data_IF_481915822908
#
_entry.id   IF_481915822908
#
_cell.length_a   1.000
_cell.length_b   1.000
_cell.length_c   1.000
_cell.angle_alpha   90.00
_cell.angle_beta   90.00
_cell.angle_gamma   90.00
#
_symmetry.space_group_name_H-M   'P 1'
#
loop_
_entity.id
_entity.type
_entity.pdbx_description
1 polymer ?
#
# COMPACT_ATOMS: atom_id res chain seq x y z
N UNK A 1 -31.34 -4.49 -18.38
CA UNK A 1 -30.12 -4.32 -19.77
C UNK A 1 -29.11 -5.23 -19.44
N UNK A 2 -29.01 -6.09 -20.49
CA UNK A 2 -27.88 -6.72 -21.13
C UNK A 2 -26.99 -5.58 -21.29
N UNK A 3 -25.79 -6.16 -20.58
CA UNK A 3 -24.44 -5.52 -20.85
C UNK A 3 -23.82 -6.16 -22.36
N UNK A 4 -24.02 -5.81 -23.10
CA UNK A 4 -23.29 -6.60 -24.34
C UNK A 4 -21.79 -6.14 -24.18
N UNK A 5 -21.39 -7.46 -24.02
CA UNK A 5 -20.31 -7.90 -23.82
C UNK A 5 -19.43 -7.29 -25.33
N UNK A 6 -18.19 -6.46 -25.23
CA UNK A 6 -17.61 -5.80 -26.57
C UNK A 6 -16.84 -7.59 -26.78
N UNK A 7 -16.73 -7.86 -28.25
CA UNK A 7 -15.93 -9.01 -28.28
C UNK A 7 -14.59 -8.72 -28.28
N UNK A 8 -13.90 -9.47 -28.25
CA UNK A 8 -12.33 -9.96 -27.61
C UNK A 8 -11.98 -9.81 -28.99
N UNK A 9 -10.64 -9.64 -29.24
CA UNK A 9 -9.48 -9.66 -30.51
C UNK A 9 -9.54 -10.58 -31.47
N UNK A 10 -9.98 -12.25 -30.52
CA UNK A 10 -9.84 -13.12 -31.10
C UNK A 10 -10.87 -13.38 -32.06
N UNK A 11 -12.34 -13.09 -31.40
CA UNK A 11 -13.06 -13.48 -32.03
C UNK A 11 -13.61 -12.35 -33.23
N UNK A 12 -12.73 -11.64 -33.52
CA UNK A 12 -12.68 -10.11 -34.47
C UNK A 12 -11.70 -11.04 -35.62
N UNK A 13 -10.70 -11.41 -35.37
CA UNK A 13 -9.89 -12.17 -36.01
C UNK A 13 -10.41 -13.62 -36.73
N UNK A 14 -10.87 -14.36 -35.85
CA UNK A 14 -11.85 -15.27 -36.67
C UNK A 14 -13.13 -15.21 -37.54
N UNK A 15 -13.60 -14.39 -37.37
CA UNK A 15 -15.02 -13.42 -38.09
C UNK A 15 -13.80 -12.95 -39.24
N UNK A 16 -12.71 -12.07 -39.44
CA UNK A 16 -12.34 -11.61 -40.37
C UNK A 16 -12.05 -12.69 -41.38
N UNK A 17 -11.50 -13.68 -40.73
CA UNK A 17 -10.61 -14.86 -41.75
C UNK A 17 -12.09 -15.81 -42.59
N UNK A 18 -13.01 -16.09 -41.55
CA UNK A 18 -14.23 -16.17 -42.25
C UNK A 18 -14.77 -16.01 -43.27
N UNK A 19 -14.75 -14.45 -43.44
CA UNK A 19 -15.35 -13.45 -44.36
C UNK A 19 -14.36 -12.93 -45.46
N UNK A 20 -13.21 -13.76 -45.72
CA UNK A 20 -11.78 -13.70 -46.29
C UNK A 20 -11.16 -12.35 -46.70
N UNK A 21 -12.09 -11.22 -45.70
CA UNK A 21 -11.10 -10.17 -45.54
C UNK A 21 -9.12 -10.75 -45.45
N UNK A 22 -8.58 -9.85 -46.22
CA UNK A 22 -7.43 -9.85 -46.44
C UNK A 22 -6.14 -8.76 -45.60
N UNK A 23 -5.41 -8.87 -45.24
CA UNK A 23 -4.55 -7.67 -44.16
C UNK A 23 -5.09 -7.26 -43.15
N UNK A 24 -6.38 -8.09 -42.41
CA UNK A 24 -6.56 -7.71 -41.34
C UNK A 24 -5.83 -8.09 -40.04
N UNK A 25 -4.87 -8.52 -39.79
CA UNK A 25 -3.85 -8.67 -38.70
C UNK A 25 -3.13 -7.56 -38.37
N UNK A 26 -3.11 -6.47 -39.06
CA UNK A 26 -2.37 -5.60 -38.70
C UNK A 26 -3.49 -4.32 -37.94
N UNK A 27 -4.80 -4.40 -38.27
CA UNK A 27 -5.76 -3.50 -37.66
C UNK A 27 -5.96 -3.05 -36.20
N UNK A 28 -5.96 -2.40 -35.94
CA UNK A 28 -6.10 -1.67 -34.60
C UNK A 28 -7.77 -2.66 -34.16
N UNK A 29 -8.01 -3.07 -33.01
CA UNK A 29 -9.41 -3.20 -32.48
C UNK A 29 -10.55 -2.58 -32.94
N UNK A 30 -10.75 -1.32 -32.85
CA UNK A 30 -11.49 -0.58 -33.30
C UNK A 30 -12.05 -0.31 -34.67
N UNK A 31 -10.55 0.10 -35.69
CA UNK A 31 -10.39 -0.10 -36.62
C UNK A 31 -11.72 -1.88 -37.77
N UNK A 32 -10.85 -2.65 -36.72
CA UNK A 32 -11.18 -4.16 -37.33
C UNK A 32 -12.77 -4.02 -37.12
N UNK A 33 -13.04 -3.82 -35.99
CA UNK A 33 -14.81 -4.31 -35.40
C UNK A 33 -15.44 -3.10 -36.35
N UNK A 34 -14.94 -1.86 -36.71
CA UNK A 34 -16.06 -1.20 -37.65
C UNK A 34 -15.87 -1.46 -38.85
N UNK A 35 -14.74 -1.85 -39.65
CA UNK A 35 -14.78 -3.04 -40.74
C UNK A 35 -15.03 -4.43 -40.83
N UNK A 36 -15.85 -5.20 -40.02
CA UNK A 36 -16.46 -5.80 -39.69
C UNK A 36 -18.14 -5.32 -39.84
N UNK A 37 -18.32 -4.81 -38.47
CA UNK A 37 -19.58 -3.73 -38.97
C UNK A 37 -20.11 -3.08 -40.70
N UNK A 38 -19.35 -2.57 -41.13
CA UNK A 38 -19.74 -1.93 -42.01
C UNK A 38 -19.79 -3.02 -43.37
N UNK A 39 -19.52 -3.98 -43.03
CA UNK A 39 -19.72 -5.43 -44.03
C UNK A 39 -20.89 -6.29 -43.59
N UNK A 40 -21.98 -6.09 -42.38
CA UNK A 40 -21.99 -6.46 -41.74
C UNK A 40 -24.08 -5.84 -42.64
N UNK A 41 -24.03 -5.09 -42.59
CA UNK A 41 -25.26 -4.72 -43.68
C UNK A 41 -24.34 -4.00 -45.11
N UNK A 42 -24.83 -5.23 -46.16
CA UNK A 42 -24.50 -5.39 -47.66
C UNK A 42 -24.96 -5.40 -48.50
N UNK A 43 -26.40 -6.09 -48.52
CA UNK A 43 -27.13 -6.73 -49.19
C UNK A 43 -28.14 -5.13 -50.47
N UNK A 44 -27.31 -5.16 -51.54
CA UNK A 44 -27.92 -4.46 -52.53
C UNK A 44 -27.19 -3.03 -53.04
N UNK A 45 -27.18 -2.54 -54.42
CA UNK A 45 -27.04 -1.36 -55.06
C UNK A 45 -27.02 -0.20 -54.68
N UNK A 46 -26.43 0.44 -55.59
CA UNK A 46 -26.81 1.63 -55.58
C UNK A 46 -26.48 3.58 -55.13
N UNK A 47 -25.33 3.82 -55.22
CA UNK A 47 -25.00 5.34 -55.03
C UNK A 47 -26.25 6.84 -54.48
N UNK A 48 -25.99 7.61 -54.24
CA UNK A 48 -25.99 8.49 -52.79
C UNK A 48 -27.27 9.67 -53.21
N UNK A 49 -27.42 10.31 -52.06
CA UNK A 49 -28.01 11.51 -52.00
C UNK A 49 -28.57 12.29 -50.71
N UNK A 50 -27.26 12.93 -49.90
CA UNK A 50 -27.70 14.81 -49.21
C UNK A 50 -28.22 14.75 -48.18
N UNK A 51 -27.80 15.49 -47.35
CA UNK A 51 -28.45 16.47 -46.18
C UNK A 51 -29.32 16.26 -45.40
N UNK A 52 -29.01 16.49 -44.13
CA UNK A 52 -29.99 17.60 -43.31
C UNK A 52 -29.92 17.73 -42.13
N UNK A 53 -29.79 18.37 -41.00
CA UNK A 53 -29.49 19.14 -39.62
C UNK A 53 -31.08 18.77 -39.08
N UNK A 54 -31.04 18.33 -37.80
CA UNK A 54 -31.47 19.34 -37.11
C UNK A 54 -31.36 18.63 -35.22
N UNK A 55 -30.58 19.68 -34.47
CA UNK A 55 -30.68 19.72 -33.11
C UNK A 55 -31.38 20.23 -32.61
N UNK A 56 -31.90 20.15 -31.20
CA UNK A 56 -32.97 21.00 -30.47
C UNK A 56 -31.91 21.82 -29.73
N UNK A 57 -32.66 23.16 -29.44
CA UNK A 57 -32.43 24.03 -28.28
C UNK A 57 -33.19 24.29 -27.14
N UNK A 58 -32.39 24.39 -26.07
CA UNK A 58 -32.55 25.22 -24.37
C UNK A 58 -33.25 24.33 -23.62
N UNK A 59 -32.60 25.38 -22.55
CA UNK A 59 -33.40 25.87 -21.17
C UNK A 59 -34.02 24.54 -20.36
N UNK A 60 -33.63 24.32 -19.16
CA UNK A 60 -33.65 25.83 -17.87
C UNK A 60 -35.13 25.93 -17.48
N UNK A 61 -35.73 25.50 -16.39
CA UNK A 61 -35.82 26.36 -14.94
C UNK A 61 -36.96 25.46 -13.87
N UNK A 62 -36.69 25.54 -12.77
CA UNK A 62 -36.10 25.64 -11.58
C UNK A 62 -36.60 24.72 -10.48
N UNK A 63 -35.52 24.77 -9.22
CA UNK A 63 -36.23 24.78 -7.68
C UNK A 63 -37.37 23.76 -6.93
N UNK A 64 -37.63 23.35 -5.80
CA UNK A 64 -36.95 24.03 -4.27
C UNK A 64 -36.96 22.94 -3.46
N UNK A 65 -36.65 22.96 -2.15
CA UNK A 65 -35.75 22.05 -1.73
C UNK A 65 -37.09 22.56 -0.28
N UNK A 66 -37.11 21.04 0.87
CA UNK A 66 -37.48 21.37 2.34
C UNK A 66 -38.55 20.68 2.22
N UNK A 67 -38.89 19.44 3.54
CA UNK A 67 -39.65 19.18 5.09
C UNK A 67 -38.55 18.63 5.74
N UNK A 68 -38.59 18.82 6.92
CA UNK A 68 -38.11 18.31 7.97
C UNK A 68 -39.27 16.54 8.68
N UNK A 69 -38.51 16.14 9.33
CA UNK A 69 -39.23 15.04 10.29
C UNK A 69 -38.39 14.36 11.51
N UNK A 70 -38.62 14.76 12.42
CA UNK A 70 -37.68 14.09 13.64
C UNK A 70 -38.65 12.94 14.19
N UNK A 71 -38.56 11.94 14.77
CA UNK A 71 -38.65 11.14 16.15
C UNK A 71 -37.57 9.81 16.15
N UNK A 72 -37.51 9.88 17.76
CA UNK A 72 -37.53 9.82 18.75
C UNK A 72 -39.19 9.00 19.53
N UNK A 73 -38.71 7.82 19.94
CA UNK A 73 -39.32 6.96 20.40
C UNK A 73 -38.61 6.23 21.83
N UNK A 74 -38.85 6.58 22.79
CA UNK A 74 -40.59 5.87 24.03
C UNK A 74 -39.37 5.04 24.24
N UNK A 75 -39.16 4.21 25.52
CA UNK A 75 -39.20 5.05 27.03
C UNK A 75 -39.70 4.31 28.07
N UNK A 76 -39.55 3.84 29.18
CA UNK A 76 -40.11 3.46 30.60
C UNK A 76 -40.57 1.99 30.56
N UNK A 77 -39.37 1.37 31.32
CA UNK A 77 -40.19 0.11 32.32
C UNK A 77 -39.33 0.12 33.72
N UNK A 78 -40.01 1.23 34.58
CA UNK A 78 -39.88 1.22 36.48
C UNK A 78 -40.85 -0.04 36.18
N UNK A 79 -39.87 -0.99 37.67
CA UNK A 79 -40.95 -1.35 38.12
C UNK A 79 -39.67 -1.34 39.53
N UNK A 80 -40.71 -1.17 40.88
CA UNK A 80 -40.02 -1.05 42.28
C UNK A 80 -40.23 -1.43 43.06
N UNK A 81 -39.25 -2.51 44.03
CA UNK A 81 -39.87 -2.59 45.57
C UNK A 81 -38.51 -2.53 46.38
N UNK A 82 -38.73 -2.32 47.50
CA UNK A 82 -37.68 -1.80 48.84
C UNK A 82 -38.17 -2.15 49.89
N UNK A 83 -37.28 -2.95 50.44
CA UNK A 83 -37.36 -3.71 51.64
C UNK A 83 -36.01 -3.75 52.34
N UNK A 84 -36.25 -2.89 53.87
CA UNK A 84 -35.16 -2.66 55.06
C UNK A 84 -33.64 -3.60 54.70
N UNK A 85 -32.31 -3.07 55.36
CA UNK A 85 -32.01 -2.96 57.01
C UNK A 85 -32.18 -4.13 57.40
N UNK A 86 -31.60 -4.46 58.66
CA UNK A 86 -30.13 -4.01 58.66
C UNK A 86 -29.26 -5.05 59.15
N UNK A 87 -28.02 -4.79 59.23
CA UNK A 87 -27.14 -5.01 60.76
C UNK A 87 -26.00 -6.91 59.89
N UNK A 88 -24.81 -6.90 59.31
CA UNK A 88 -23.78 -7.18 60.24
C UNK A 88 -22.40 -6.81 60.05
N UNK A 89 -21.39 -6.48 60.33
CA UNK A 89 -20.07 -6.20 59.93
C UNK A 89 -18.88 -7.10 59.88
N UNK A 90 -18.02 -7.34 59.33
CA UNK A 90 -17.15 -7.97 59.07
C UNK A 90 -17.26 -8.79 58.00
N UNK A 91 -16.90 -8.68 56.41
CA UNK A 91 -15.59 -9.47 56.37
C UNK A 91 -15.54 -9.70 54.34
N UNK A 92 -14.69 -8.80 54.44
CA UNK A 92 -14.43 -9.10 52.26
C UNK A 92 -12.99 -8.21 52.18
N UNK A 93 -11.88 -8.47 53.18
CA UNK A 93 -10.81 -8.15 52.33
C UNK A 93 -9.83 -8.89 50.94
N UNK A 94 -10.85 -9.65 50.39
CA UNK A 94 -10.09 -10.16 49.73
C UNK A 94 -11.33 -9.94 48.03
N UNK A 95 -11.15 -8.43 47.50
CA UNK A 95 -12.45 -8.38 46.24
C UNK A 95 -11.23 -7.57 45.08
N UNK A 96 -10.55 -9.67 44.73
CA UNK A 96 -10.46 -9.98 43.44
C UNK A 96 -8.67 -9.50 43.11
N UNK A 97 -7.83 -9.67 43.40
CA UNK A 97 -6.79 -9.43 42.50
C UNK A 97 -7.02 -10.21 41.25
N UNK A 98 -7.13 -9.05 40.14
CA UNK A 98 -7.44 -9.38 38.59
C UNK A 98 -6.14 -10.52 38.66
N UNK A 99 -6.53 -11.82 37.76
CA UNK A 99 -5.13 -12.26 37.40
C UNK A 99 -4.44 -11.93 36.40
N UNK A 100 -3.31 -11.18 36.88
CA UNK A 100 -2.47 -10.57 36.02
C UNK A 100 -1.70 -11.46 34.86
N UNK A 101 -2.06 -11.07 33.73
CA UNK A 101 -1.45 -12.07 33.02
C UNK A 101 0.04 -11.43 32.37
N UNK A 102 1.11 -11.62 32.73
CA UNK A 102 2.56 -11.32 32.91
C UNK A 102 2.71 -11.99 31.47
N UNK A 103 2.93 -11.76 30.38
CA UNK A 103 3.53 -11.71 28.77
C UNK A 103 5.11 -12.64 28.92
N UNK A 104 5.05 -13.90 28.87
CA UNK A 104 6.08 -14.59 28.40
C UNK A 104 7.36 -13.93 27.75
N UNK A 105 6.98 -13.76 26.92
CA UNK A 105 7.89 -12.76 25.64
C UNK A 105 7.77 -11.65 25.67
N UNK A 106 8.97 -10.97 25.24
CA UNK A 106 9.08 -9.42 24.45
C UNK A 106 7.91 -9.54 23.89
N UNK A 107 7.48 -8.46 23.90
CA UNK A 107 6.49 -8.17 22.34
C UNK A 107 6.77 -7.30 21.57
N UNK A 108 7.95 -6.76 21.17
CA UNK A 108 8.72 -5.83 20.40
C UNK A 108 9.56 -6.86 19.85
N UNK A 109 10.65 -7.72 20.28
CA UNK A 109 11.55 -9.11 19.55
C UNK A 109 10.34 -10.42 19.72
N UNK A 110 9.60 -10.55 20.09
CA UNK A 110 9.32 -11.60 20.14
C UNK A 110 9.74 -12.90 21.07
N UNK A 111 10.65 -12.32 21.61
CA UNK A 111 12.18 -13.00 22.18
C UNK A 111 11.93 -13.14 23.95
N UNK A 112 12.65 -14.22 24.48
CA UNK A 112 12.27 -14.19 26.36
C UNK A 112 12.39 -13.00 26.71
N UNK A 113 11.86 -13.21 28.20
CA UNK A 113 12.26 -11.87 29.36
C UNK A 113 13.69 -12.63 29.71
N UNK A 114 14.75 -11.51 29.73
CA UNK A 114 16.04 -11.34 30.03
C UNK A 114 15.83 -10.53 31.63
N UNK A 115 16.80 -10.30 32.38
CA UNK A 115 17.17 -9.87 33.60
C UNK A 115 16.54 -8.09 33.83
N UNK A 116 16.59 -7.54 32.61
CA UNK A 116 16.02 -6.28 33.02
C UNK A 116 14.83 -5.71 31.86
N UNK A 117 14.11 -5.60 32.40
CA UNK A 117 12.68 -5.61 32.04
C UNK A 117 11.73 -4.41 33.00
N UNK A 118 10.94 -3.58 31.64
CA UNK A 118 10.02 -2.14 32.02
C UNK A 118 8.57 -3.10 31.85
N UNK A 119 8.01 -2.47 33.36
CA UNK A 119 6.67 -3.00 33.54
C UNK A 119 5.67 -1.88 33.04
N UNK A 120 4.77 -1.70 31.99
CA UNK A 120 3.66 -0.79 31.74
C UNK A 120 2.05 -0.96 31.78
N UNK A 121 1.64 -0.44 32.94
CA UNK A 121 0.19 -0.53 33.11
C UNK A 121 -0.45 0.27 32.36
N UNK A 122 -1.17 -0.68 31.51
CA UNK A 122 -2.33 0.12 30.69
C UNK A 122 -3.76 0.70 31.24
N UNK A 123 -4.50 1.55 30.52
CA UNK A 123 -5.86 2.11 31.17
C UNK A 123 -6.85 1.43 31.47
N UNK A 124 -6.54 0.13 31.23
CA UNK A 124 -7.91 -1.19 31.82
C UNK A 124 -7.19 -2.21 33.04
N UNK A 125 -5.99 -1.62 33.39
CA UNK A 125 -5.38 -2.25 34.57
C UNK A 125 -4.64 -3.66 34.21
N UNK A 126 -4.31 -3.95 32.52
CA UNK A 126 -3.20 -4.71 32.12
C UNK A 126 -2.15 -4.47 32.48
N UNK A 127 -1.16 -5.20 32.92
CA UNK A 127 0.51 -5.15 32.99
C UNK A 127 0.58 -5.84 31.95
N UNK A 128 1.93 -5.27 30.74
CA UNK A 128 2.50 -5.40 29.93
C UNK A 128 4.39 -5.04 30.49
N UNK A 129 5.43 -6.50 30.02
CA UNK A 129 6.41 -6.17 30.72
C UNK A 129 7.12 -6.26 29.22
N UNK A 130 7.94 -5.28 28.92
CA UNK A 130 9.34 -5.38 27.77
C UNK A 130 10.61 -5.73 28.31
N UNK A 131 11.23 -6.42 27.43
CA UNK A 131 13.16 -6.02 27.47
C UNK A 131 13.41 -4.49 27.39
N UNK A 132 14.07 -4.15 28.26
CA UNK A 132 14.59 -2.69 28.72
C UNK A 132 15.11 -2.65 27.15
N UNK A 133 16.08 -3.21 26.53
CA UNK A 133 17.11 -3.01 25.65
C UNK A 133 16.26 -2.93 23.79
N UNK A 134 14.99 -3.85 24.27
CA UNK A 134 14.22 -4.00 22.44
C UNK A 134 13.46 -2.52 22.90
N UNK A 135 12.86 -1.59 24.14
CA UNK A 135 12.36 -0.90 24.08
C UNK A 135 13.07 0.40 24.07
N UNK A 136 14.08 0.33 24.33
CA UNK A 136 14.84 1.41 24.50
C UNK A 136 15.65 1.63 22.44
N UNK A 137 15.78 0.89 22.26
CA UNK A 137 16.34 0.63 20.45
C UNK A 137 14.65 1.16 19.76
N UNK A 138 13.88 0.27 19.78
CA UNK A 138 12.54 0.91 19.68
C UNK A 138 12.27 2.47 19.54
N UNK A 139 12.10 2.95 20.80
CA UNK A 139 12.05 4.76 20.89
C UNK A 139 13.03 4.84 20.29
N UNK A 140 14.26 4.90 20.30
CA UNK A 140 15.23 5.60 19.29
C UNK A 140 15.50 5.63 18.08
N UNK A 141 14.86 4.23 17.65
CA UNK A 141 14.67 4.00 16.22
C UNK A 141 14.02 4.39 14.88
N UNK A 142 12.46 4.34 15.91
CA UNK A 142 11.55 4.65 15.39
C UNK A 142 10.94 6.46 15.56
N UNK A 143 11.52 6.60 17.07
CA UNK A 143 10.92 8.05 17.69
C UNK A 143 9.41 8.40 18.21
N UNK A 144 8.91 7.17 18.09
CA UNK A 144 7.63 7.01 18.99
C UNK A 144 7.79 6.90 20.20
N UNK A 145 7.41 7.55 20.63
CA UNK A 145 7.30 7.80 22.32
C UNK A 145 5.89 7.74 23.15
N UNK A 146 5.37 6.38 22.37
CA UNK A 146 4.29 5.94 22.49
C UNK A 146 4.38 4.35 22.91
N UNK A 147 3.51 3.33 23.93
CA UNK A 147 3.75 1.99 23.99
C UNK A 147 3.51 1.31 22.61
N UNK A 148 4.53 0.58 22.55
CA UNK A 148 4.12 -0.25 21.31
C UNK A 148 3.21 -0.62 20.45
N UNK A 149 2.44 -1.40 21.33
CA UNK A 149 0.84 -2.15 21.19
C UNK A 149 -0.11 -1.49 21.05
N UNK A 150 -0.25 -0.46 22.22
CA UNK A 150 -1.42 0.21 22.23
C UNK A 150 -1.43 1.42 21.92
N UNK A 151 -0.05 2.00 21.60
CA UNK A 151 0.08 3.67 21.15
C UNK A 151 -0.10 4.41 22.37
N UNK A 152 -0.25 4.32 23.64
CA UNK A 152 -0.33 4.67 24.54
C UNK A 152 0.61 5.99 24.93
N UNK A 153 0.92 6.75 25.01
CA UNK A 153 1.72 7.95 25.34
C UNK A 153 2.54 7.38 26.21
N UNK A 154 3.96 7.35 26.14
CA UNK A 154 4.94 7.27 27.92
C UNK A 154 4.33 8.50 28.17
N UNK A 155 4.27 8.52 29.55
CA UNK A 155 4.73 10.03 30.42
C UNK A 155 6.30 10.06 30.75
N UNK A 156 6.56 11.12 30.96
CA UNK A 156 7.47 11.89 31.57
C UNK A 156 8.50 11.32 32.55
N UNK A 157 7.66 10.52 33.49
CA UNK A 157 7.85 9.60 34.94
C UNK A 157 8.34 8.32 34.00
N UNK A 158 7.41 7.67 33.35
CA UNK A 158 7.92 6.42 32.41
C UNK A 158 8.92 6.19 32.00
N UNK A 159 9.25 7.53 30.60
CA UNK A 159 10.53 7.95 29.81
C UNK A 159 11.77 7.94 31.13
N UNK A 160 11.61 8.49 32.13
CA UNK A 160 12.42 8.37 32.84
C UNK A 160 13.00 7.10 34.01
N UNK A 161 11.75 6.17 34.10
CA UNK A 161 12.04 4.75 34.35
C UNK A 161 12.56 3.95 33.60
N UNK A 162 12.57 4.35 32.55
CA UNK A 162 13.18 3.51 31.00
C UNK A 162 14.88 3.53 30.86
N UNK A 163 14.76 4.81 31.25
CA UNK A 163 16.49 5.57 31.31
C UNK A 163 17.25 4.80 32.79
N UNK A 164 16.14 4.72 33.84
CA UNK A 164 17.14 4.25 35.17
C UNK A 164 17.24 2.78 35.19
N UNK A 165 16.34 1.66 34.26
CA UNK A 165 16.63 0.54 33.88
C UNK A 165 17.55 0.19 32.82
N UNK A 166 17.63 1.31 31.85
CA UNK A 166 18.95 0.71 31.08
C UNK A 166 20.41 1.23 31.40
N UNK A 167 20.25 2.19 32.58
CA UNK A 167 21.81 2.63 33.20
C UNK A 167 21.83 1.27 34.16
N UNK A 168 20.46 0.71 34.42
CA UNK A 168 21.36 -1.15 35.08
C UNK A 168 21.57 -1.55 34.16
N UNK A 169 20.73 -1.85 33.28
CA UNK A 169 21.15 -2.70 32.68
C UNK A 169 22.82 -2.24 31.67
N UNK A 170 23.01 -1.40 31.85
CA UNK A 170 24.52 -1.31 30.83
C UNK A 170 24.50 -0.80 29.75
N UNK A 171 23.16 -0.42 29.44
CA UNK A 171 23.04 -0.41 27.60
C UNK A 171 23.70 1.22 27.33
N UNK A 172 24.37 1.08 26.61
CA UNK A 172 25.22 2.06 25.72
C UNK A 172 24.18 3.17 24.53
N UNK A 173 23.24 3.33 24.78
CA UNK A 173 22.25 3.71 24.05
C UNK A 173 21.76 5.16 24.76
N UNK A 174 21.72 6.64 24.03
CA UNK A 174 21.13 7.87 24.43
C UNK A 174 19.48 7.61 25.09
N UNK A 175 19.50 8.49 25.83
CA UNK A 175 18.40 8.96 26.59
C UNK A 175 17.35 9.03 25.89
N UNK A 176 15.88 8.46 26.20
CA UNK A 176 14.63 8.33 25.86
C UNK A 176 14.25 9.80 26.03
N UNK A 177 14.59 9.85 27.62
CA UNK A 177 14.16 11.71 27.86
C UNK A 177 14.82 12.21 27.00
N UNK A 178 16.21 12.97 26.47
CA UNK A 178 16.91 13.62 26.09
C UNK A 178 16.12 13.51 24.52
N UNK A 179 16.07 12.23 24.10
CA UNK A 179 15.08 12.29 23.02
C UNK A 179 13.87 12.43 23.09
N UNK A 180 13.20 12.95 23.71
CA UNK A 180 12.00 12.78 23.17
C UNK A 180 11.62 14.79 23.66
N UNK A 181 13.21 15.24 24.11
CA UNK A 181 12.92 16.74 23.93
C UNK A 181 13.27 17.19 22.22
N UNK A 182 13.91 16.33 21.73
CA UNK A 182 14.23 16.77 20.45
C UNK A 182 13.06 15.81 19.42
N UNK A 183 11.89 15.59 19.73
CA UNK A 183 10.97 14.90 18.75
C UNK A 183 10.90 15.23 17.42
N UNK A 184 11.10 16.59 17.53
CA UNK A 184 10.69 17.88 16.14
C UNK A 184 11.80 16.92 14.88
N UNK A 185 13.12 15.94 15.50
CA UNK A 185 14.11 16.20 14.57
C UNK A 185 13.87 14.42 14.11
N UNK A 186 12.96 13.71 14.85
CA UNK A 186 12.69 12.42 14.84
C UNK A 186 11.24 12.38 13.63
N UNK A 187 10.67 13.45 13.99
CA UNK A 187 9.40 13.84 12.76
C UNK A 187 9.72 14.10 11.53
N UNK A 188 10.82 15.03 11.49
CA UNK A 188 11.56 15.09 9.83
C UNK A 188 12.13 14.07 9.36
N UNK A 189 12.90 13.16 10.44
CA UNK A 189 13.44 11.64 9.89
C UNK A 189 12.46 10.52 9.59
N UNK A 190 11.14 10.33 10.38
CA UNK A 190 10.11 9.92 10.01
C UNK A 190 9.54 10.59 8.55
N UNK A 191 9.05 11.43 8.21
CA UNK A 191 8.98 12.09 7.01
C UNK A 191 10.16 12.09 5.67
N UNK A 192 11.26 11.60 5.62
CA UNK A 192 11.99 11.38 4.94
C UNK A 192 12.36 9.93 5.07
N UNK A 193 11.81 9.05 5.96
CA UNK A 193 11.76 7.62 5.98
C UNK A 193 10.16 7.35 4.57
N UNK A 194 9.48 7.83 5.23
CA UNK A 194 8.00 7.33 4.78
C UNK A 194 7.82 8.33 3.02
N UNK A 195 8.88 8.80 2.77
CA UNK A 195 9.12 9.66 1.44
C UNK A 195 9.81 8.92 0.33
N UNK A 196 11.01 8.47 1.13
CA UNK A 196 11.35 7.18 0.45
C UNK A 196 10.99 5.72 0.23
N UNK A 197 10.30 5.61 1.27
CA UNK A 197 9.04 4.64 1.23
C UNK A 197 8.09 4.50 -0.01
N UNK A 198 7.63 6.01 0.21
CA UNK A 198 6.51 6.54 -1.20
C UNK A 198 7.23 5.97 -2.82
N UNK A 199 8.64 6.67 -2.47
CA UNK A 199 9.24 6.55 -3.87
C UNK A 199 9.81 4.90 -4.33
N UNK A 200 9.84 3.68 -3.34
CA UNK A 200 10.14 2.64 -3.33
C UNK A 200 8.73 2.30 -3.90
N UNK A 201 7.70 2.38 -3.81
CA UNK A 201 6.38 1.91 -3.80
C UNK A 201 6.23 2.57 -5.24
N UNK A 202 6.40 3.56 -5.88
CA UNK A 202 6.23 4.00 -6.83
C UNK A 202 7.17 3.39 -8.05
N UNK A 203 8.49 3.13 -7.78
CA UNK A 203 9.24 2.12 -8.55
C UNK A 203 8.66 0.60 -8.48
N UNK A 204 8.38 0.02 -7.34
CA UNK A 204 7.65 -1.01 -7.14
C UNK A 204 6.36 -1.36 -8.51
N UNK A 205 6.02 -0.16 -8.71
CA UNK A 205 4.82 -0.56 -9.97
C UNK A 205 5.31 -0.28 -10.90
N UNK A 206 6.47 0.74 -11.40
CA UNK A 206 7.33 0.13 -12.74
C UNK A 206 7.57 -1.09 -12.82
N UNK A 207 8.09 -1.61 -11.71
CA UNK A 207 8.46 -3.26 -11.60
C UNK A 207 7.52 -4.28 -12.30
N UNK A 208 6.40 -3.61 -11.53
CA UNK A 208 4.90 -4.73 -11.95
C UNK A 208 5.05 -4.76 -13.77
N UNK A 209 4.65 -3.17 -13.93
CA UNK A 209 4.86 -3.14 -15.53
C UNK A 209 5.48 -3.68 -16.53
N UNK A 210 7.38 -3.76 -15.83
CA UNK A 210 8.22 -4.60 -16.58
C UNK A 210 7.62 -6.38 -16.84
N UNK A 211 7.25 -6.81 -15.90
CA UNK A 211 6.64 -8.32 -14.98
C UNK A 211 5.19 -8.71 -16.56
N UNK A 212 4.46 -7.66 -16.78
CA UNK A 212 3.06 -7.15 -17.60
C UNK A 212 3.53 -7.55 -18.82
N UNK A 213 5.04 -6.43 -19.45
CA UNK A 213 5.35 -6.88 -20.81
C UNK A 213 5.98 -7.67 -20.58
N UNK A 214 6.62 -8.61 -19.70
CA UNK A 214 7.26 -10.37 -20.18
C UNK A 214 6.66 -10.94 -20.26
N UNK A 215 4.91 -10.87 -19.91
CA UNK A 215 4.34 -12.03 -19.85
C UNK A 215 3.26 -12.11 -21.16
N UNK A 216 3.64 -10.52 -22.06
CA UNK A 216 2.55 -10.39 -22.58
C UNK A 216 3.06 -11.11 -24.40
N UNK A 217 2.15 -11.27 -25.19
CA UNK A 217 2.63 -11.47 -26.30
C UNK A 217 2.91 -10.93 -27.54
N UNK A 218 2.96 -9.56 -27.05
CA UNK A 218 3.50 -8.50 -28.01
C UNK A 218 4.40 -8.20 -27.85
N UNK A 219 5.74 -8.46 -28.59
CA UNK A 219 6.87 -7.94 -27.71
C UNK A 219 7.32 -6.45 -28.24
N UNK A 220 6.98 -5.76 -29.55
CA UNK A 220 6.94 -4.98 -30.32
C UNK A 220 6.58 -3.43 -29.38
N UNK A 221 5.00 -3.79 -28.98
CA UNK A 221 4.56 -2.75 -28.08
C UNK A 221 5.63 -3.07 -26.83
N UNK A 222 5.82 -4.03 -26.30
CA UNK A 222 6.45 -4.10 -24.80
C UNK A 222 7.80 -3.51 -24.72
N UNK A 223 8.92 -3.60 -26.01
CA UNK A 223 9.87 -2.43 -26.28
C UNK A 223 9.86 -0.91 -26.42
N UNK A 224 8.66 -0.74 -27.22
CA UNK A 224 8.31 0.64 -27.06
C UNK A 224 7.87 0.71 -25.75
N UNK A 225 7.10 0.31 -24.68
CA UNK A 225 7.11 0.79 -23.39
C UNK A 225 8.11 1.19 -22.52
N UNK A 226 8.53 -0.19 -22.68
CA UNK A 226 9.97 0.07 -21.96
C UNK A 226 10.64 1.28 -22.31
N UNK A 227 11.06 1.31 -23.41
CA UNK A 227 11.82 2.57 -23.66
C UNK A 227 11.50 3.88 -23.27
N UNK A 228 10.01 4.36 -23.90
CA UNK A 228 9.70 5.12 -23.82
C UNK A 228 8.74 5.97 -22.50
N UNK A 229 8.52 4.97 -21.57
CA UNK A 229 7.52 5.19 -20.36
C UNK A 229 8.84 4.71 -19.12
N UNK A 230 8.48 3.29 -18.94
CA UNK A 230 8.64 2.46 -17.70
C UNK A 230 10.49 2.44 -17.65
N UNK A 231 11.13 2.16 -18.41
CA UNK A 231 12.64 2.68 -18.24
C UNK A 231 13.30 4.00 -17.43
N UNK A 232 12.88 5.10 -18.38
CA UNK A 232 12.84 6.59 -17.92
C UNK A 232 12.26 6.76 -16.49
N UNK A 233 10.68 6.24 -15.87
CA UNK A 233 10.17 6.60 -14.92
C UNK A 233 10.84 5.87 -13.92
N UNK A 234 11.08 4.34 -14.03
CA UNK A 234 11.86 3.47 -13.14
C UNK A 234 13.01 4.45 -12.20
N UNK A 235 14.27 5.13 -13.73
CA UNK A 235 15.26 5.01 -13.28
C UNK A 235 15.13 6.52 -12.47
N UNK A 236 14.39 7.52 -13.19
CA UNK A 236 14.06 9.02 -11.76
C UNK A 236 14.00 7.77 -10.91
N UNK A 237 12.98 7.50 -10.29
CA UNK A 237 12.51 7.08 -8.90
C UNK A 237 13.22 6.69 -8.14
N UNK A 238 14.34 5.53 -8.69
CA UNK A 238 15.17 4.57 -8.08
C UNK A 238 16.00 5.47 -7.61
N UNK A 239 16.62 6.29 -8.62
CA UNK A 239 18.26 7.51 -8.69
C UNK A 239 17.37 8.37 -7.33
N UNK A 240 16.28 8.95 -7.19
CA UNK A 240 15.85 9.73 -5.97
C UNK A 240 15.93 8.90 -4.72
N UNK A 241 15.55 7.40 -4.97
CA UNK A 241 15.76 6.69 -3.79
C UNK A 241 17.49 6.15 -3.19
N UNK A 242 18.25 6.01 -4.24
CA UNK A 242 19.69 5.94 -4.37
C UNK A 242 20.36 7.58 -3.52
N UNK A 243 19.55 8.66 -3.55
CA UNK A 243 20.08 9.55 -3.49
C UNK A 243 20.36 10.26 -2.25
N UNK A 244 18.79 9.63 -1.44
CA UNK A 244 18.45 10.06 -0.15
C UNK A 244 19.10 8.75 1.12
N UNK A 245 19.06 7.82 0.57
CA UNK A 245 19.27 6.14 1.08
C UNK A 245 20.19 5.58 0.23
N UNK A 246 21.51 5.24 0.28
CA UNK A 246 22.15 4.32 -1.02
C UNK A 246 21.91 2.55 -0.45
N UNK A 247 21.89 2.38 1.05
CA UNK A 247 21.90 1.15 1.05
C UNK A 247 20.22 0.45 1.28
N UNK A 248 19.11 1.24 1.10
CA UNK A 248 18.11 0.75 1.39
C UNK A 248 17.54 0.70 -0.15
N UNK A 249 17.98 1.65 -1.12
CA UNK A 249 18.32 1.50 -2.57
C UNK A 249 18.94 -0.17 -2.73
N UNK A 250 20.42 -0.48 -2.38
CA UNK A 250 20.54 -1.35 -3.02
C UNK A 250 19.87 -2.25 -2.66
N UNK A 251 18.91 -2.24 -1.02
CA UNK A 251 18.20 -3.96 -1.06
C UNK A 251 16.53 -3.79 -1.62
N UNK A 252 16.14 -2.75 -1.69
CA UNK A 252 15.16 -2.47 -2.82
C UNK A 252 15.65 -3.01 -4.28
N UNK A 253 16.63 -2.55 -5.01
CA UNK A 253 17.11 -3.41 -6.00
C UNK A 253 17.23 -4.55 -5.85
N UNK A 254 17.90 -5.17 -5.04
CA UNK A 254 17.90 -6.25 -4.46
C UNK A 254 16.59 -7.31 -5.07
N UNK A 255 15.78 -7.06 -4.28
CA UNK A 255 14.05 -7.46 -3.88
C UNK A 255 13.72 -7.46 -5.49
N UNK A 256 13.90 -6.20 -6.35
CA UNK A 256 13.32 -5.74 -7.51
C UNK A 256 13.89 -6.81 -8.57
N UNK A 257 15.14 -7.38 -8.72
CA UNK A 257 15.85 -8.22 -9.79
C UNK A 257 15.34 -9.62 -9.36
N UNK A 258 14.93 -10.04 -7.78
CA UNK A 258 14.62 -11.26 -7.48
C UNK A 258 13.40 -11.07 -7.95
N UNK A 259 11.89 -10.68 -7.61
CA UNK A 259 10.74 -10.40 -8.03
C UNK A 259 10.85 -10.46 -9.44
N UNK A 260 11.25 -10.04 -10.33
CA UNK A 260 11.81 -10.30 -11.86
C UNK A 260 11.81 -11.45 -12.34
N UNK A 261 12.98 -12.14 -11.62
CA UNK A 261 13.50 -13.65 -11.84
C UNK A 261 12.36 -14.74 -11.37
N UNK A 262 11.55 -14.66 -10.79
CA UNK A 262 10.80 -15.68 -9.76
C UNK A 262 11.45 -16.33 -8.67
N UNK A 263 10.90 -17.12 -7.76
CA UNK A 263 11.50 -17.82 -7.06
C UNK A 263 11.94 -19.16 -8.24
N UNK A 264 12.79 -19.97 -7.62
CA UNK A 264 13.54 -21.04 -8.57
C UNK A 264 12.61 -22.37 -8.54
N UNK A 265 11.72 -22.47 -8.23
CA UNK A 265 10.71 -23.36 -8.56
C UNK A 265 9.91 -23.13 -9.72
N UNK A 266 9.79 -21.57 -9.81
CA UNK A 266 8.77 -21.28 -10.70
C UNK A 266 9.24 -19.86 -11.02
N UNK A 267 10.42 -20.03 -12.13
CA UNK A 267 10.75 -18.88 -12.45
C UNK A 267 9.74 -18.22 -13.23
N UNK A 268 10.37 -16.56 -13.86
CA UNK A 268 9.21 -16.10 -14.63
C UNK A 268 9.18 -16.80 -15.97
N UNK A 269 8.23 -16.49 -16.71
CA UNK A 269 7.61 -17.29 -17.75
C UNK A 269 7.96 -15.72 -19.18
N UNK A 270 8.91 -15.27 -19.34
CA UNK A 270 9.31 -14.87 -20.51
C UNK A 270 8.76 -15.09 -22.09
N UNK A 271 7.69 -14.48 -22.34
CA UNK A 271 6.76 -14.95 -23.59
C UNK A 271 7.36 -13.46 -24.70
N UNK A 272 7.28 -12.38 -24.05
CA UNK A 272 8.02 -11.18 -25.07
C UNK A 272 9.71 -11.47 -25.38
N UNK A 273 9.74 -12.23 -24.89
CA UNK A 273 11.72 -12.49 -24.87
C UNK A 273 12.43 -11.33 -24.33
N UNK A 274 11.97 -9.99 -23.45
CA UNK A 274 12.10 -8.90 -22.88
C UNK A 274 13.26 -9.36 -21.75
N UNK A 275 12.43 -10.16 -20.75
CA UNK A 275 13.33 -10.35 -19.64
C UNK A 275 14.63 -10.30 -19.23
N UNK A 276 15.65 -10.64 -20.33
CA UNK A 276 17.15 -10.31 -20.09
C UNK A 276 17.06 -8.98 -20.23
N UNK A 277 16.36 -8.56 -21.26
CA UNK A 277 16.96 -6.52 -21.32
C UNK A 277 16.29 -6.14 -20.02
N UNK A 278 15.53 -6.43 -19.57
CA UNK A 278 14.69 -5.51 -18.30
C UNK A 278 15.93 -5.90 -16.84
N UNK A 279 16.29 -7.11 -17.01
CA UNK A 279 17.19 -7.30 -16.10
C UNK A 279 18.79 -6.99 -16.13
N UNK A 280 19.09 -6.63 -17.46
CA UNK A 280 20.30 -6.09 -17.60
C UNK A 280 20.26 -4.46 -17.70
N UNK A 281 18.83 -3.87 -17.97
CA UNK A 281 18.32 -2.19 -17.37
C UNK A 281 18.91 -2.14 -15.69
N UNK A 282 17.80 -2.98 -15.02
CA UNK A 282 18.10 -3.11 -13.44
C UNK A 282 19.74 -3.26 -12.91
N UNK A 283 20.22 -3.55 -13.43
CA UNK A 283 21.76 -4.20 -13.04
C UNK A 283 22.41 -2.94 -13.24
N UNK A 284 22.34 -2.24 -14.79
CA UNK A 284 23.63 -1.16 -14.95
C UNK A 284 22.45 0.52 -14.06
N UNK A 285 21.25 0.15 -13.74
CA UNK A 285 20.78 1.15 -13.10
C UNK A 285 20.72 0.98 -11.59
N UNK A 286 21.34 -0.46 -11.33
CA UNK A 286 21.89 -0.65 -9.50
C UNK A 286 23.35 -0.07 -9.51
N UNK A 287 24.08 -0.06 -10.81
CA UNK A 287 25.84 0.40 -11.18
C UNK A 287 25.63 1.49 -11.08
N UNK A 288 25.04 2.52 -11.21
CA UNK A 288 24.55 4.02 -11.90
C UNK A 288 25.37 4.33 -12.98
N UNK A 289 25.06 3.28 -14.22
CA UNK A 289 26.03 3.71 -15.44
C UNK A 289 24.01 3.80 -16.43
N UNK A 290 23.18 4.11 -15.67
CA UNK A 290 21.28 4.60 -16.57
C UNK A 290 20.70 5.15 -15.47
N UNK A 291 20.57 6.60 -16.31
CA UNK A 291 19.84 7.43 -15.40
C UNK A 291 18.88 8.13 -16.19
N UNK A 292 17.97 8.79 -15.62
CA UNK A 292 16.70 9.73 -16.45
C UNK A 292 17.22 10.09 -17.82
N UNK A 293 18.54 10.69 -17.69
CA UNK A 293 19.43 11.64 -18.91
C UNK A 293 19.89 11.02 -19.89
N UNK A 294 20.09 9.19 -19.88
CA UNK A 294 20.58 8.44 -21.19
C UNK A 294 19.35 8.33 -21.78
N UNK A 295 17.91 8.55 -21.41
CA UNK A 295 16.63 8.66 -22.30
C UNK A 295 16.21 9.69 -22.57
N UNK A 296 17.52 10.57 -22.70
CA UNK A 296 16.90 12.05 -23.25
C UNK A 296 15.89 13.16 -22.68
N UNK A 297 15.82 13.16 -21.05
CA UNK A 297 14.96 13.73 -20.37
C UNK A 297 16.00 14.21 -19.30
#
# INVERSE_FOLDING_TARGET
>A
METRSSPSMWELHAIAHERGLKYYMHLSKPDLFSLLQRKEGGGGLLKPVKDANKDTMRLTESSEATITRSSERLSLLKKKRKTRENDKAEDMRDKKKAKMVINTLDPIMLAELGPHTFEFTRTNGSVVVYNVESLVQYILATGDFSEPETRIPFSDKDLCRIDIEASKAKLNEKSVVEAMKNKHTFEEEKVKRDGILGLERCASEYVNKMLEIVESDDPEEGEMLLIMNVFPSFSDNFEQIRRNDSEYARHSMSHFIQYMKGPKNRPTVDQSGLLPVILGFLEDVAKGKQGASAFGF
#
